data_IF_156049968138
#
_entry.id   IF_156049968138
#
_cell.length_a   1.000
_cell.length_b   1.000
_cell.length_c   1.000
_cell.angle_alpha   90.00
_cell.angle_beta   90.00
_cell.angle_gamma   90.00
#
_symmetry.space_group_name_H-M   'P 1'
#
loop_
_entity.id
_entity.type
_entity.pdbx_description
1 polymer ?
#
# COMPACT_ATOMS: atom_id res chain seq x y z
N UNK A 1 21.17 13.91 53.14
CA UNK A 1 20.93 12.31 52.70
C UNK A 1 20.39 11.93 51.88
N UNK A 2 18.97 11.89 52.37
CA UNK A 2 18.28 11.17 51.52
C UNK A 2 17.55 11.68 50.44
N UNK A 3 17.45 13.26 50.21
CA UNK A 3 17.28 14.29 48.71
C UNK A 3 18.57 13.42 47.79
N UNK A 4 19.58 13.18 48.37
CA UNK A 4 20.46 13.42 47.01
C UNK A 4 20.43 11.53 46.66
N UNK A 5 19.61 10.63 47.50
CA UNK A 5 19.54 9.21 47.19
C UNK A 5 18.20 9.05 46.16
N UNK A 6 17.59 9.87 46.23
CA UNK A 6 16.09 10.08 45.93
C UNK A 6 15.97 10.58 44.22
N UNK A 7 17.19 11.61 44.43
CA UNK A 7 17.34 12.31 42.98
C UNK A 7 18.35 11.15 42.32
N UNK A 8 19.57 10.48 42.46
CA UNK A 8 20.33 9.76 42.05
C UNK A 8 18.94 8.43 41.27
N UNK A 9 18.63 7.89 42.62
CA UNK A 9 17.21 6.71 42.34
C UNK A 9 16.69 7.25 40.76
N UNK A 10 15.88 8.62 40.37
CA UNK A 10 15.24 8.93 39.22
C UNK A 10 15.55 9.11 38.29
N UNK A 11 17.15 9.79 38.33
CA UNK A 11 18.32 10.05 36.62
C UNK A 11 18.34 8.70 36.38
N UNK A 12 18.17 7.41 37.26
CA UNK A 12 18.78 5.88 37.06
C UNK A 12 17.03 5.51 36.28
N UNK A 13 16.59 5.76 36.82
CA UNK A 13 15.27 5.23 36.75
C UNK A 13 14.86 6.04 35.18
N UNK A 14 14.97 7.05 34.78
CA UNK A 14 14.93 8.04 33.85
C UNK A 14 15.55 7.01 32.75
N UNK A 15 17.12 6.89 32.86
CA UNK A 15 18.29 6.46 32.00
C UNK A 15 17.83 4.90 31.50
N UNK A 16 16.72 4.33 32.46
CA UNK A 16 16.84 2.81 31.74
C UNK A 16 15.31 3.44 31.15
N UNK A 17 14.50 3.69 31.40
CA UNK A 17 13.40 3.97 30.70
C UNK A 17 13.39 4.56 29.17
N UNK A 18 14.75 5.34 29.07
CA UNK A 18 14.70 6.00 27.72
C UNK A 18 15.75 4.73 27.13
N UNK A 19 16.33 4.06 28.10
CA UNK A 19 17.18 3.16 27.39
C UNK A 19 16.05 2.06 26.86
N UNK A 20 14.91 1.01 27.50
CA UNK A 20 14.40 0.52 26.88
C UNK A 20 13.52 1.01 25.89
N UNK A 21 13.22 1.95 25.65
CA UNK A 21 12.25 3.28 24.53
C UNK A 21 13.19 3.17 23.35
N UNK A 22 14.19 3.24 23.37
CA UNK A 22 15.32 3.12 22.00
C UNK A 22 14.82 1.69 22.16
N UNK A 23 15.52 0.78 22.76
CA UNK A 23 15.58 -0.61 22.29
C UNK A 23 14.08 -1.17 21.52
N UNK A 24 13.01 -0.57 22.34
CA UNK A 24 11.19 -0.96 21.42
C UNK A 24 11.58 -0.16 20.47
N UNK A 25 11.83 1.34 20.08
CA UNK A 25 12.06 2.01 18.79
C UNK A 25 12.75 1.08 17.92
N UNK A 26 13.96 0.52 18.31
CA UNK A 26 14.57 -0.21 17.31
C UNK A 26 14.23 -1.75 17.11
N UNK A 27 13.40 -2.66 18.22
CA UNK A 27 13.00 -3.47 17.80
C UNK A 27 11.27 -3.49 17.09
N UNK A 28 11.19 -2.69 16.96
CA UNK A 28 9.57 -1.74 16.25
C UNK A 28 10.06 -1.46 14.63
N UNK A 29 11.18 -0.84 14.63
CA UNK A 29 11.92 -0.72 13.10
C UNK A 29 12.39 -2.09 12.40
N UNK A 30 12.96 -3.01 12.98
CA UNK A 30 13.41 -4.03 12.88
C UNK A 30 12.33 -4.76 12.19
N UNK A 31 11.10 -5.16 12.64
CA UNK A 31 10.07 -5.87 12.24
C UNK A 31 8.68 -5.02 11.62
N UNK A 32 9.51 -3.47 11.00
CA UNK A 32 8.50 -3.07 10.16
C UNK A 32 8.66 -3.51 9.09
N UNK A 33 7.23 -3.57 8.30
CA UNK A 33 6.78 -4.15 6.83
C UNK A 33 6.17 -3.00 6.25
N UNK A 34 5.92 -3.05 4.73
CA UNK A 34 5.21 -2.15 4.11
C UNK A 34 3.85 -2.05 4.46
N UNK A 35 3.35 -3.55 4.42
CA UNK A 35 1.78 -3.83 4.51
C UNK A 35 1.92 -3.33 6.02
N UNK A 36 2.55 -3.01 7.02
CA UNK A 36 2.42 -2.71 8.49
C UNK A 36 2.21 -0.97 8.59
N UNK A 37 3.22 -0.76 7.89
CA UNK A 37 3.20 1.12 7.24
C UNK A 37 1.86 1.52 6.86
N UNK A 38 1.36 0.41 5.79
CA UNK A 38 -0.02 0.62 5.13
C UNK A 38 -1.50 0.91 5.91
N UNK A 39 -1.17 -0.24 6.94
CA UNK A 39 -2.52 -0.34 7.91
C UNK A 39 -2.39 0.99 8.74
N UNK A 40 -1.11 1.33 9.17
CA UNK A 40 -1.43 2.92 9.87
C UNK A 40 -1.58 3.90 9.41
N UNK A 41 -1.66 3.86 8.18
CA UNK A 41 -1.81 4.95 7.63
C UNK A 41 -3.44 5.12 6.80
N UNK A 42 -3.99 3.68 6.99
CA UNK A 42 -5.18 3.47 6.60
C UNK A 42 -5.97 3.91 7.87
N UNK A 43 -5.45 3.28 9.01
CA UNK A 43 -6.38 3.86 10.00
C UNK A 43 -6.38 5.45 9.99
N UNK A 44 -5.11 6.18 10.16
CA UNK A 44 -5.23 7.26 10.14
C UNK A 44 -6.43 8.38 9.57
N UNK A 45 -6.73 7.74 8.00
CA UNK A 45 -7.75 8.40 7.02
C UNK A 45 -7.30 9.37 6.36
N UNK A 46 -5.78 9.97 5.91
CA UNK A 46 -5.38 10.92 5.40
C UNK A 46 -4.99 10.49 4.36
N UNK A 47 -4.70 10.94 3.25
CA UNK A 47 -4.35 11.52 2.18
C UNK A 47 -2.76 10.67 2.47
N UNK A 48 -2.63 9.77 1.36
CA UNK A 48 -1.17 9.48 1.19
C UNK A 48 -0.28 10.00 0.13
N UNK A 49 0.73 9.61 -0.78
CA UNK A 49 1.50 10.02 -1.85
C UNK A 49 2.39 8.67 -1.96
N UNK A 50 1.59 7.58 -2.59
CA UNK A 50 2.30 6.47 -3.28
C UNK A 50 3.05 6.78 -4.52
N UNK A 51 4.32 6.65 -4.58
CA UNK A 51 4.53 6.39 -5.99
C UNK A 51 5.44 4.94 -6.38
N UNK A 52 5.11 4.29 -7.79
CA UNK A 52 4.94 3.06 -8.07
C UNK A 52 7.05 2.84 -8.69
N UNK A 53 7.11 2.23 -9.30
CA UNK A 53 8.48 1.86 -9.49
C UNK A 53 8.28 2.13 -11.06
N UNK A 54 7.22 2.30 -11.41
CA UNK A 54 6.93 2.67 -12.93
C UNK A 54 7.12 4.25 -13.14
N UNK A 55 6.98 5.00 -11.93
CA UNK A 55 6.87 5.91 -11.46
C UNK A 55 5.45 6.79 -11.53
N UNK A 56 4.41 6.24 -11.93
CA UNK A 56 3.49 6.07 -11.39
C UNK A 56 3.50 7.10 -9.98
N UNK A 57 2.68 8.34 -9.82
CA UNK A 57 2.37 8.79 -8.50
C UNK A 57 0.77 8.91 -8.22
N UNK A 58 0.10 7.99 -7.07
CA UNK A 58 -1.08 7.85 -6.79
C UNK A 58 -1.39 9.25 -5.37
N UNK A 59 -2.22 9.90 -5.47
CA UNK A 59 -2.39 10.55 -3.94
C UNK A 59 -3.68 10.80 -3.52
N UNK A 60 -4.11 10.37 -2.45
CA UNK A 60 -5.14 10.04 -1.21
C UNK A 60 -5.31 9.35 -0.32
N UNK A 61 -6.40 9.18 0.14
CA UNK A 61 -6.48 8.09 1.34
C UNK A 61 -6.68 6.61 0.88
N UNK A 62 -5.94 5.73 1.90
CA UNK A 62 -6.05 4.57 1.40
C UNK A 62 -7.40 3.91 1.78
N UNK A 63 -8.11 2.91 0.71
CA UNK A 63 -8.97 2.23 1.02
C UNK A 63 -9.38 0.93 0.89
N UNK A 64 -7.88 0.16 0.97
CA UNK A 64 -7.51 -1.32 1.23
C UNK A 64 -6.55 -1.56 1.17
N UNK A 65 -6.17 -2.28 2.28
CA UNK A 65 -4.77 -3.24 2.27
C UNK A 65 -5.33 -4.67 2.30
N UNK A 66 -4.13 -5.07 1.17
CA UNK A 66 -4.42 -6.68 0.97
C UNK A 66 -3.17 -7.34 1.53
N UNK A 67 -2.57 -8.64 1.46
CA UNK A 67 -1.83 -9.44 1.56
C UNK A 67 -0.58 -8.97 0.74
N UNK A 68 -0.86 -8.13 -0.28
CA UNK A 68 0.80 -8.01 -1.13
C UNK A 68 0.13 -6.78 -2.09
N UNK A 69 -0.71 -6.15 -1.93
CA UNK A 69 -1.18 -5.13 -2.43
C UNK A 69 -1.90 -3.75 -1.64
N UNK A 70 -1.78 -2.42 -2.09
CA UNK A 70 -2.46 -1.53 -1.36
C UNK A 70 -4.08 -0.87 -2.36
N UNK A 71 -4.73 -0.45 -1.61
CA UNK A 71 -5.84 0.70 -3.00
C UNK A 71 -5.99 2.02 -2.25
N UNK A 72 -5.67 2.93 -2.98
CA UNK A 72 -5.94 4.60 -2.56
C UNK A 72 -7.10 4.98 -3.52
N UNK A 73 -7.65 5.72 -3.13
CA UNK A 73 -8.51 6.18 -3.97
C UNK A 73 -8.00 7.76 -4.32
N UNK A 74 -7.46 7.81 -5.57
CA UNK A 74 -7.23 9.32 -6.12
C UNK A 74 -7.93 9.90 -6.62
N UNK A 75 -8.71 11.41 -6.39
CA UNK A 75 -9.23 11.81 -6.91
C UNK A 75 -8.88 12.55 -8.48
N UNK A 76 -8.33 12.61 -9.12
CA UNK A 76 -8.03 12.54 -10.48
C UNK A 76 -8.24 11.15 -11.52
N UNK A 77 -7.60 9.81 -10.68
CA UNK A 77 -7.37 8.87 -11.18
C UNK A 77 -8.31 7.70 -11.07
N UNK A 78 -9.26 7.53 -9.82
CA UNK A 78 -10.29 6.62 -9.53
C UNK A 78 -9.53 5.81 -8.59
N UNK A 79 -10.20 4.83 -8.10
CA UNK A 79 -9.61 3.83 -7.18
C UNK A 79 -8.70 2.89 -7.75
N UNK A 80 -7.29 3.29 -7.56
CA UNK A 80 -5.78 2.74 -7.99
C UNK A 80 -5.61 1.71 -7.06
N UNK A 81 -5.31 0.25 -7.65
CA UNK A 81 -4.82 -0.86 -6.66
C UNK A 81 -3.44 -0.96 -7.03
N UNK A 82 -2.41 -1.32 -6.20
CA UNK A 82 -1.07 -1.34 -6.55
C UNK A 82 -0.60 -2.75 -5.91
N UNK A 83 0.19 -3.63 -6.26
CA UNK A 83 0.87 -4.53 -5.93
C UNK A 83 2.18 -4.28 -4.61
N UNK A 84 2.26 -4.79 -3.45
CA UNK A 84 3.79 -4.42 -2.73
C UNK A 84 5.01 -3.92 -2.95
N UNK A 85 5.11 -5.11 -4.09
CA UNK A 85 6.39 -5.03 -4.65
C UNK A 85 6.50 -4.20 -5.99
N UNK A 86 5.42 -3.48 -6.24
CA UNK A 86 5.91 -2.67 -7.53
C UNK A 86 5.77 -0.69 -6.78
N UNK A 87 5.84 -1.02 -5.59
CA UNK A 87 5.33 0.70 -4.34
C UNK A 87 7.21 0.43 -4.06
N UNK A 88 7.56 1.85 -4.81
CA UNK A 88 8.85 2.66 -4.81
C UNK A 88 8.68 3.20 -3.25
N UNK A 89 8.10 4.17 -2.96
CA UNK A 89 8.02 5.04 -2.02
C UNK A 89 6.26 5.33 -1.19
N UNK A 90 6.26 5.40 0.01
CA UNK A 90 5.13 6.14 0.22
C UNK A 90 5.14 7.27 1.33
N UNK A 91 4.46 8.25 1.31
CA UNK A 91 4.82 9.41 2.15
C UNK A 91 3.41 9.28 2.87
N UNK A 92 3.29 10.03 4.22
CA UNK A 92 1.95 10.62 4.48
C UNK A 92 1.78 11.93 3.96
N UNK A 93 0.53 11.85 4.40
CA UNK A 93 0.08 13.53 4.81
C UNK A 93 1.34 14.37 5.18
N UNK A 94 1.93 15.95 4.84
CA UNK A 94 2.39 16.87 5.38
C UNK A 94 2.14 16.95 6.55
N UNK A 95 3.01 16.90 7.72
CA UNK A 95 2.77 17.05 9.03
C UNK A 95 2.52 15.67 9.80
N UNK A 96 2.31 14.66 9.20
CA UNK A 96 2.09 13.42 9.65
C UNK A 96 3.74 12.79 10.24
N UNK A 97 3.94 12.25 11.57
CA UNK A 97 4.75 10.98 11.45
C UNK A 97 4.70 9.92 10.63
N UNK A 98 5.90 9.41 10.00
CA UNK A 98 6.54 8.57 10.09
C UNK A 98 5.56 7.44 10.53
N UNK A 99 5.16 6.31 9.88
CA UNK A 99 4.42 4.85 10.98
C UNK A 99 5.20 4.11 11.27
N UNK A 100 5.39 3.08 12.26
CA UNK A 100 6.37 2.26 12.69
C UNK A 100 6.33 1.44 11.93
N UNK A 101 5.42 1.02 11.19
CA UNK A 101 4.90 -0.44 10.38
C UNK A 101 5.30 -1.76 11.15
N UNK A 102 5.67 -1.92 12.03
CA UNK A 102 5.63 -3.39 12.84
C UNK A 102 4.13 -3.89 13.31
N UNK A 103 3.16 -3.21 12.76
CA UNK A 103 1.71 -4.23 12.62
C UNK A 103 1.59 -5.12 11.84
N UNK A 104 1.15 -6.35 12.49
CA UNK A 104 0.82 -7.74 11.70
C UNK A 104 -0.24 -7.22 11.02
N UNK A 105 0.18 -7.74 9.98
CA UNK A 105 -0.41 -7.91 8.50
C UNK A 105 -0.92 -9.09 8.54
N UNK A 106 -2.34 -9.32 9.07
CA UNK A 106 -3.32 -10.96 9.10
C UNK A 106 -4.33 -10.80 7.61
N UNK A 107 -4.43 -10.19 6.64
CA UNK A 107 -5.39 -9.67 5.83
C UNK A 107 -4.60 -10.55 4.67
N UNK A 108 -5.78 -12.01 4.22
CA UNK A 108 -5.15 -12.82 3.22
C UNK A 108 -5.93 -12.60 1.72
N UNK A 109 -6.69 -11.25 1.19
CA UNK A 109 -6.57 -11.19 0.53
C UNK A 109 -5.71 -10.92 -0.38
N UNK A 110 -5.02 -11.37 -1.63
CA UNK A 110 -3.57 -11.00 -2.28
C UNK A 110 -4.52 -10.69 -3.87
N UNK A 111 -3.15 -9.43 -4.22
CA UNK A 111 -3.93 -8.72 -5.44
C UNK A 111 -4.29 -9.57 -6.76
N UNK A 112 -3.88 -10.71 -6.94
CA UNK A 112 -4.83 -11.74 -8.38
C UNK A 112 -6.16 -11.76 -7.92
N UNK A 113 -6.47 -12.31 -6.37
CA UNK A 113 -8.24 -12.40 -6.08
C UNK A 113 -8.77 -11.45 -5.90
N UNK A 114 -8.36 -10.48 -5.67
CA UNK A 114 -8.93 -8.70 -5.42
C UNK A 114 -9.13 -8.75 -7.02
N UNK A 115 -8.63 -9.11 -7.99
CA UNK A 115 -8.51 -8.59 -9.70
C UNK A 115 -9.69 -9.76 -10.17
N UNK A 116 -9.71 -11.10 -9.42
CA UNK A 116 -10.98 -11.73 -9.76
C UNK A 116 -12.05 -11.62 -9.63
N UNK A 117 -11.96 -10.93 -8.17
CA UNK A 117 -13.51 -10.65 -7.54
C UNK A 117 -13.85 -9.30 -8.75
N UNK A 118 -13.23 -8.64 -8.73
CA UNK A 118 -13.26 -7.08 -9.47
C UNK A 118 -13.63 -7.70 -10.89
N UNK A 119 -13.06 -8.63 -11.85
CA UNK A 119 -13.61 -8.82 -12.69
C UNK A 119 -14.98 -9.80 -13.18
N UNK A 120 -15.45 -10.14 -11.92
CA UNK A 120 -17.02 -10.51 -11.96
C UNK A 120 -17.95 -8.77 -12.35
N UNK A 121 -17.53 -8.53 -12.29
CA UNK A 121 -18.22 -6.91 -12.56
C UNK A 121 -18.10 -6.21 -13.91
N UNK A 122 -16.88 -6.70 -14.35
CA UNK A 122 -16.38 -6.11 -15.85
C UNK A 122 -16.19 -4.73 -15.83
N UNK A 123 -15.59 -4.35 -15.03
CA UNK A 123 -15.38 -2.92 -15.25
C UNK A 123 -14.35 -2.44 -16.28
N UNK A 124 -14.63 -1.11 -16.88
CA UNK A 124 -13.61 -0.19 -17.34
C UNK A 124 -12.22 -0.01 -15.97
N UNK A 125 -11.35 -0.31 -17.12
CA UNK A 125 -9.99 -0.45 -15.93
C UNK A 125 -8.41 0.52 -16.97
N UNK A 126 -7.75 1.15 -16.03
CA UNK A 126 -6.82 1.19 -16.87
C UNK A 126 -5.65 0.36 -16.13
N UNK A 127 -4.59 -0.48 -16.80
CA UNK A 127 -3.78 -1.53 -16.07
C UNK A 127 -2.30 -1.21 -16.41
N UNK A 128 -1.53 -0.06 -15.73
CA UNK A 128 0.00 0.06 -16.23
C UNK A 128 0.67 -1.13 -15.75
N UNK A 129 1.72 -1.41 -17.33
CA UNK A 129 2.58 -2.91 -17.16
C UNK A 129 3.55 -2.27 -18.26
N UNK A 130 4.70 -2.69 -17.43
CA UNK A 130 5.82 -1.90 -18.12
C UNK A 130 5.57 -0.44 -17.89
N UNK A 131 6.31 -0.03 -19.54
CA UNK A 131 6.04 1.37 -20.03
C UNK A 131 4.54 1.49 -20.72
N UNK A 132 3.69 0.69 -20.31
CA UNK A 132 2.55 0.98 -21.34
C UNK A 132 1.32 1.15 -20.40
N UNK A 133 0.46 1.92 -20.59
CA UNK A 133 -1.33 1.73 -20.21
C UNK A 133 -1.97 1.60 -20.86
N UNK A 134 -2.68 0.51 -20.26
CA UNK A 134 -3.81 -0.52 -21.07
C UNK A 134 -5.29 -0.17 -20.94
N UNK A 135 -5.86 0.38 -21.68
CA UNK A 135 -7.24 0.53 -21.41
C UNK A 135 -8.34 -0.31 -21.75
N UNK A 136 -9.49 -1.01 -20.74
CA UNK A 136 -10.12 -1.70 -21.20
C UNK A 136 -11.10 -2.41 -20.40
N UNK A 137 -11.81 -3.37 -20.87
CA UNK A 137 -13.04 -4.27 -19.88
C UNK A 137 -12.32 -5.25 -19.27
N UNK A 138 -12.09 -5.27 -17.72
CA UNK A 138 -11.74 -5.97 -17.20
C UNK A 138 -12.39 -7.64 -17.61
N UNK A 139 -12.03 -8.80 -18.09
CA UNK A 139 -12.74 -9.84 -18.60
C UNK A 139 -12.65 -11.04 -17.34
N UNK A 140 -11.07 -11.27 -17.08
CA UNK A 140 -10.83 -12.45 -16.33
C UNK A 140 -9.72 -11.88 -15.65
N UNK A 141 -9.39 -12.29 -14.00
CA UNK A 141 -8.16 -12.37 -13.45
C UNK A 141 -7.60 -14.23 -12.90
N UNK A 142 -6.39 -14.13 -12.77
CA UNK A 142 -6.23 -15.62 -12.06
C UNK A 142 -4.85 -15.19 -11.33
N UNK A 143 -4.12 -16.19 -10.34
CA UNK A 143 -2.75 -15.89 -9.59
C UNK A 143 -1.38 -15.24 -10.76
N UNK A 144 -2.10 -15.70 -12.62
CA UNK A 144 -0.50 -15.36 -13.00
C UNK A 144 -0.84 -14.41 -14.11
N UNK A 145 -2.43 -14.68 -14.26
CA UNK A 145 -2.44 -13.35 -16.02
C UNK A 145 -4.00 -12.54 -15.76
N UNK A 146 -4.05 -11.45 -15.88
CA UNK A 146 -4.99 -11.10 -16.35
C UNK A 146 -5.28 -10.49 -17.67
N UNK A 147 -6.99 -10.87 -18.05
CA UNK A 147 -7.05 -10.56 -19.70
C UNK A 147 -8.11 -9.22 -19.39
N UNK A 148 -7.56 -8.40 -20.60
CA UNK A 148 -8.57 -7.44 -21.15
C UNK A 148 -9.11 -6.97 -22.53
N UNK A 149 -10.21 -6.79 -22.53
CA UNK A 149 -10.68 -6.51 -23.57
C UNK A 149 -10.92 -4.91 -23.70
N UNK A 150 -9.63 -4.71 -24.71
CA UNK A 150 -9.45 -3.31 -25.31
C UNK A 150 -10.79 -2.80 -25.98
N UNK A 151 -10.92 -1.20 -25.76
CA UNK A 151 -11.81 -0.42 -26.45
C UNK A 151 -11.23 0.34 -27.93
N UNK A 152 -10.74 -0.66 -28.65
CA UNK A 152 -10.82 -0.76 -30.13
C UNK A 152 -11.62 -1.03 -30.77
N UNK A 153 -11.91 -1.02 -32.54
CA UNK A 153 -12.86 -1.49 -33.19
C UNK A 153 -12.71 -2.87 -33.33
N UNK A 154 -11.16 -3.27 -33.09
CA UNK A 154 -11.52 -4.75 -33.43
C UNK A 154 -11.86 -5.90 -31.96
N UNK A 155 -12.12 -5.10 -30.57
CA UNK A 155 -11.74 -5.35 -29.24
C UNK A 155 -10.94 -7.13 -28.82
N UNK A 156 -10.07 -6.98 -29.77
CA UNK A 156 -9.16 -8.24 -29.33
C UNK A 156 -8.57 -7.86 -28.05
N UNK A 157 -8.74 -9.75 -27.37
CA UNK A 157 -7.91 -9.34 -25.78
C UNK A 157 -6.60 -9.26 -25.52
N UNK A 158 -6.39 -8.98 -24.59
CA UNK A 158 -4.53 -8.76 -24.07
C UNK A 158 -4.45 -9.55 -22.81
N UNK A 159 -3.67 -10.67 -22.73
CA UNK A 159 -3.29 -10.98 -21.71
C UNK A 159 -2.31 -10.54 -21.00
N UNK A 160 -2.06 -10.05 -19.80
CA UNK A 160 -1.19 -9.22 -18.88
C UNK A 160 -0.61 -10.17 -17.98
N UNK A 161 0.45 -10.37 -18.05
CA UNK A 161 1.49 -11.31 -16.83
C UNK A 161 1.26 -10.46 -15.80
N UNK A 162 0.31 -11.10 -14.43
CA UNK A 162 0.50 -10.67 -13.17
C UNK A 162 1.19 -9.63 -12.89
N UNK A 163 2.73 -10.18 -12.46
CA UNK A 163 3.65 -9.99 -12.43
C UNK A 163 4.59 -8.72 -12.68
N UNK A 164 3.75 -8.11 -13.89
CA UNK A 164 4.23 -7.29 -14.66
C UNK A 164 3.26 -5.85 -14.12
N UNK A 165 2.00 -6.00 -13.95
CA UNK A 165 1.27 -4.77 -12.98
C UNK A 165 2.01 -4.36 -12.62
N UNK A 166 2.16 -2.76 -12.82
CA UNK A 166 2.48 -1.82 -11.93
C UNK A 166 1.14 -1.27 -11.04
N UNK A 167 0.53 -1.13 -11.39
CA UNK A 167 -1.01 -0.31 -11.03
C UNK A 167 -2.26 -0.80 -11.78
N UNK A 168 -3.51 -0.90 -11.05
CA UNK A 168 -5.04 -1.02 -11.60
C UNK A 168 -5.61 0.31 -11.31
N UNK A 169 -5.97 1.15 -11.85
CA UNK A 169 -6.88 2.07 -11.75
C UNK A 169 -8.49 2.09 -12.26
N UNK A 170 -9.57 1.41 -11.54
CA UNK A 170 -10.87 1.41 -11.51
C UNK A 170 -11.81 2.69 -11.86
N UNK A 171 -12.09 3.15 -12.88
CA UNK A 171 -12.80 4.26 -12.80
C UNK A 171 -13.96 3.85 -12.33
N UNK A 172 -14.72 4.97 -11.72
CA UNK A 172 -16.61 5.17 -11.22
C UNK A 172 -16.77 5.27 -12.78
N UNK A 173 -18.03 4.29 -12.81
CA UNK A 173 -19.13 4.71 -13.54
C UNK A 173 -19.64 5.89 -13.63
#
# INVERSE_FOLDING_TARGET
ALQRWVADGQVDEAARARSRRRWLEKAATEEATLGGVFLDLAERGRPVIVRTLAGQRVTGPIIAVGADFVGVRDPRLGDTLMPTTRIATVQPAPGDDLPAGDRRHDVVLAFGDALMELAAERPNVMVGAGDENLRGELRTASTEVVTLAIADERREPISIALAAIDHVVVRAR
#
